data_IF_275725535941
#
_entry.id   IF_275725535941
#
_cell.length_a   1.000
_cell.length_b   1.000
_cell.length_c   1.000
_cell.angle_alpha   90.00
_cell.angle_beta   90.00
_cell.angle_gamma   90.00
#
_symmetry.space_group_name_H-M   'P 1'
#
loop_
_entity.id
_entity.type
_entity.pdbx_description
1 polymer ?
#
# COMPACT_ATOMS: atom_id res chain seq x y z
N UNK A 1 -7.15 -2.49 4.27
CA UNK A 1 -6.39 -3.40 5.04
C UNK A 1 -4.91 -2.85 5.72
N UNK A 2 -4.46 -3.25 6.97
CA UNK A 2 -3.29 -2.94 6.96
C UNK A 2 -2.24 -3.30 6.34
N UNK A 3 -1.28 -3.01 5.81
CA UNK A 3 -0.21 -3.44 5.08
C UNK A 3 0.95 -5.06 5.89
N UNK A 4 1.07 -4.41 7.47
CA UNK A 4 1.91 -5.19 7.69
C UNK A 4 1.18 -6.70 8.12
N UNK A 5 0.27 -6.64 8.68
CA UNK A 5 -1.12 -7.50 8.79
C UNK A 5 -1.90 -8.23 7.93
N UNK A 6 -2.23 -7.98 6.67
CA UNK A 6 -3.00 -8.23 5.60
C UNK A 6 -2.25 -9.83 5.10
N UNK A 7 -2.59 -10.92 5.27
CA UNK A 7 -1.92 -11.64 3.69
C UNK A 7 -2.08 -11.37 2.45
N UNK A 8 -1.31 -11.50 1.41
CA UNK A 8 -0.90 -10.68 0.37
C UNK A 8 -0.55 -11.60 -0.29
N UNK A 9 -0.82 -11.92 -1.43
CA UNK A 9 -0.21 -13.17 -2.92
C UNK A 9 0.72 -12.68 -2.75
N UNK A 10 2.18 -13.39 -3.26
CA UNK A 10 3.31 -12.97 -3.94
C UNK A 10 3.53 -12.43 -5.12
N UNK A 11 2.60 -13.16 -6.10
CA UNK A 11 2.16 -12.34 -7.33
C UNK A 11 1.12 -10.96 -7.27
N UNK A 12 1.05 -10.36 -8.26
CA UNK A 12 0.30 -9.41 -8.22
C UNK A 12 1.12 -7.92 -8.87
N UNK A 13 -0.12 -6.77 -9.17
CA UNK A 13 0.13 -5.83 -9.60
C UNK A 13 -0.21 -5.04 -8.18
N UNK A 14 0.56 -3.68 -8.22
CA UNK A 14 0.49 -2.95 -6.86
C UNK A 14 0.06 -1.93 -7.60
N UNK A 15 -1.27 -0.61 -7.40
CA UNK A 15 -1.62 0.13 -7.87
C UNK A 15 -1.59 1.27 -7.14
N UNK A 16 -1.31 2.59 -7.26
CA UNK A 16 -0.17 3.10 -6.63
C UNK A 16 -1.55 4.78 -7.06
N UNK A 17 -2.39 5.27 -6.67
CA UNK A 17 -2.99 6.49 -6.58
C UNK A 17 -2.35 8.12 -6.88
N UNK A 18 -2.85 8.58 -7.39
CA UNK A 18 -2.51 10.47 -7.12
C UNK A 18 -1.96 10.42 -6.05
N UNK A 19 -1.66 11.21 -5.85
CA UNK A 19 -1.27 12.09 -4.36
C UNK A 19 -2.18 12.78 -3.92
N UNK A 20 -2.90 13.73 -5.06
CA UNK A 20 -3.89 14.62 -4.70
C UNK A 20 -5.52 14.12 -4.90
N UNK A 21 -5.37 13.18 -5.73
CA UNK A 21 -7.07 12.31 -6.39
C UNK A 21 -6.87 10.72 -5.79
N UNK A 22 -5.64 10.38 -5.39
CA UNK A 22 -6.02 9.12 -4.63
C UNK A 22 -6.10 7.91 -6.41
N UNK A 23 -6.47 6.95 -5.86
CA UNK A 23 -6.77 6.24 -7.37
C UNK A 23 -7.94 6.22 -7.74
N UNK A 24 -8.24 6.41 -9.02
CA UNK A 24 -9.78 6.73 -9.92
C UNK A 24 -10.85 5.62 -9.50
N UNK A 25 -12.28 5.85 -9.41
CA UNK A 25 -13.01 5.14 -9.11
C UNK A 25 -12.92 3.66 -10.26
N UNK A 26 -12.83 3.99 -10.97
CA UNK A 26 -13.07 2.86 -12.60
C UNK A 26 -11.81 1.98 -11.94
N UNK A 27 -10.56 2.85 -11.71
CA UNK A 27 -9.40 1.26 -10.92
C UNK A 27 -9.48 0.55 -10.16
N UNK A 28 -10.36 1.62 -8.87
CA UNK A 28 -10.54 0.66 -7.27
C UNK A 28 -11.75 0.47 -7.84
N UNK A 29 -12.53 -0.03 -8.75
CA UNK A 29 -13.66 -1.65 -8.88
C UNK A 29 -12.83 -2.52 -9.55
N UNK A 30 -11.28 -2.32 -9.68
CA UNK A 30 -10.89 -3.65 -10.29
C UNK A 30 -9.88 -3.83 -9.42
N UNK A 31 -9.59 -3.61 -8.30
CA UNK A 31 -8.79 -3.65 -7.12
C UNK A 31 -9.35 -5.27 -6.55
N UNK A 32 -8.54 -5.73 -6.53
CA UNK A 32 -9.16 -6.93 -5.59
C UNK A 32 -9.09 -6.38 -3.92
N UNK A 33 -7.81 -5.80 -3.57
CA UNK A 33 -7.36 -5.54 -2.11
C UNK A 33 -6.90 -4.37 -2.09
N UNK A 34 -7.70 -3.52 -1.10
CA UNK A 34 -7.20 -2.27 -0.56
C UNK A 34 -6.06 -2.57 0.36
N UNK A 35 -4.90 -2.01 0.65
CA UNK A 35 -3.84 -1.84 1.62
C UNK A 35 -3.64 -0.52 1.92
N UNK A 36 -3.22 0.09 3.45
CA UNK A 36 -2.70 1.16 3.35
C UNK A 36 -1.90 0.78 4.58
N UNK A 37 -0.62 1.92 4.64
CA UNK A 37 0.75 1.96 5.44
C UNK A 37 -0.03 2.25 6.85
N UNK A 38 -0.20 1.57 8.27
CA UNK A 38 -0.51 2.17 9.04
C UNK A 38 0.12 3.26 9.67
N UNK A 39 -0.51 4.40 10.12
CA UNK A 39 0.25 5.70 10.62
C UNK A 39 0.29 5.44 12.30
N UNK A 40 1.30 5.80 12.79
CA UNK A 40 2.01 5.82 13.78
C UNK A 40 1.75 6.77 14.52
N UNK A 41 1.30 7.11 15.77
CA UNK A 41 1.22 8.09 17.09
C UNK A 41 0.13 8.70 16.79
N UNK A 42 0.06 10.03 17.92
CA UNK A 42 -1.11 10.65 18.15
C UNK A 42 -1.96 11.40 17.24
N UNK A 43 -0.76 12.00 16.54
CA UNK A 43 -0.85 13.30 15.05
C UNK A 43 -1.25 12.70 14.04
N UNK A 44 -2.49 12.58 13.58
CA UNK A 44 -2.73 12.02 11.95
C UNK A 44 -1.87 13.56 10.91
N UNK A 45 -0.82 12.50 10.86
CA UNK A 45 0.37 13.42 9.96
C UNK A 45 -0.05 12.98 8.43
N UNK A 46 0.09 13.63 7.72
CA UNK A 46 -0.47 13.68 5.95
C UNK A 46 -0.09 12.33 5.26
N UNK A 47 -0.98 12.22 4.48
CA UNK A 47 -0.39 10.51 3.87
C UNK A 47 1.02 10.79 3.13
N UNK A 48 2.21 9.68 3.22
CA UNK A 48 3.55 10.06 2.36
C UNK A 48 3.12 10.23 1.28
N UNK A 49 3.95 10.93 0.54
CA UNK A 49 4.34 10.71 -1.08
C UNK A 49 4.05 9.64 -1.35
N UNK A 50 4.44 9.74 -2.78
CA UNK A 50 3.76 8.38 -3.60
C UNK A 50 5.17 7.71 -3.58
N UNK A 51 6.34 8.50 -3.67
CA UNK A 51 7.64 7.92 -3.70
C UNK A 51 7.86 6.64 -2.51
N UNK A 52 7.66 7.24 -1.48
CA UNK A 52 7.94 6.79 -0.27
C UNK A 52 6.57 5.40 0.09
N UNK A 53 5.58 5.62 0.17
CA UNK A 53 4.50 4.69 -0.12
C UNK A 53 4.99 3.45 -0.44
N UNK A 54 5.58 3.88 -2.33
CA UNK A 54 5.85 2.97 -2.96
C UNK A 54 6.71 2.09 -2.32
N UNK A 55 8.25 2.53 -1.89
CA UNK A 55 9.09 2.20 -1.59
C UNK A 55 9.32 1.02 0.05
N UNK A 56 8.06 1.98 0.91
CA UNK A 56 7.70 1.41 1.88
C UNK A 56 7.02 -0.33 1.79
N UNK A 57 5.87 -0.32 0.52
CA UNK A 57 4.98 -1.60 0.28
C UNK A 57 6.19 -2.65 -0.39
N UNK A 58 7.03 -2.03 -1.60
CA UNK A 58 7.75 -2.64 -2.01
C UNK A 58 9.02 -3.59 -1.43
N UNK A 59 9.35 -2.63 -0.16
CA UNK A 59 10.32 -3.67 1.07
C UNK A 59 9.47 -4.22 1.60
N UNK A 60 8.17 -4.30 2.31
CA UNK A 60 7.41 -5.37 2.38
C UNK A 60 6.87 -6.62 1.89
N UNK A 61 6.70 -6.55 0.35
CA UNK A 61 6.76 -7.90 -0.17
C UNK A 61 7.97 -8.13 -0.32
N UNK A 62 8.84 -7.49 -0.18
CA UNK A 62 10.36 -8.11 -0.58
C UNK A 62 10.42 -8.79 0.42
N UNK A 63 10.46 -8.30 1.90
CA UNK A 63 10.75 -8.86 3.17
C UNK A 63 9.90 -10.26 3.10
N UNK A 64 9.02 -10.47 2.41
CA UNK A 64 7.79 -11.68 2.79
C UNK A 64 8.69 -12.72 1.90
N UNK A 65 9.07 -12.27 0.79
CA UNK A 65 9.67 -13.44 -0.24
C UNK A 65 10.73 -13.85 0.13
N UNK A 66 11.67 -13.19 1.43
CA UNK A 66 12.55 -14.08 1.45
C UNK A 66 12.43 -14.51 3.09
N UNK A 67 11.14 -14.32 3.85
CA UNK A 67 11.02 -14.85 4.82
C UNK A 67 10.26 -16.19 4.31
N UNK A 68 9.48 -16.75 3.08
CA UNK A 68 8.91 -17.59 2.92
C UNK A 68 9.82 -19.19 2.00
#
# INVERSE_FOLDING_TARGET
ADLYKTELSSNGVIVLGNEAKGISKEIEQCVDHKITIPRFGQQLTESLNVANATAVVLSEFRRRSIEM
#
